data_IF_354180843116
#
_entry.id   IF_354180843116
#
_cell.length_a   1.000
_cell.length_b   1.000
_cell.length_c   1.000
_cell.angle_alpha   90.00
_cell.angle_beta   90.00
_cell.angle_gamma   90.00
#
_symmetry.space_group_name_H-M   'P 1'
#
loop_
_entity.id
_entity.type
_entity.pdbx_description
1 polymer ?
#
# COMPACT_ATOMS: atom_id res chain seq x y z
N UNK A 1 29.69 -38.33 2.71
CA UNK A 1 28.86 -37.58 2.24
C UNK A 1 29.58 -37.40 0.73
N UNK A 2 28.69 -38.23 -1.09
CA UNK A 2 29.50 -37.95 -1.78
C UNK A 2 28.37 -37.61 -2.59
N UNK A 3 28.84 -36.26 -3.01
CA UNK A 3 28.12 -35.55 -4.72
C UNK A 3 28.36 -36.20 -6.18
N UNK A 4 27.78 -36.74 -7.06
CA UNK A 4 27.57 -37.10 -7.84
C UNK A 4 26.19 -36.61 -8.96
N UNK A 5 26.95 -35.21 -9.75
CA UNK A 5 26.26 -34.95 -10.84
C UNK A 5 26.03 -35.32 -11.88
N UNK A 6 25.06 -36.04 -12.45
CA UNK A 6 25.13 -36.59 -13.82
C UNK A 6 24.85 -35.44 -14.86
N UNK A 7 25.48 -35.25 -16.03
CA UNK A 7 25.10 -34.42 -17.16
C UNK A 7 24.15 -35.25 -18.02
N UNK A 8 23.01 -34.53 -18.13
CA UNK A 8 22.39 -35.40 -19.30
C UNK A 8 21.66 -34.05 -20.38
N UNK A 9 21.79 -34.08 -21.27
CA UNK A 9 21.61 -32.79 -22.58
C UNK A 9 20.53 -33.08 -23.08
N UNK A 10 19.26 -32.38 -23.38
CA UNK A 10 18.81 -32.21 -24.73
C UNK A 10 17.87 -31.07 -24.71
N UNK A 11 18.07 -29.95 -26.04
CA UNK A 11 17.57 -29.29 -26.53
C UNK A 11 16.22 -29.30 -26.67
N UNK A 12 15.11 -28.54 -27.54
CA UNK A 12 14.06 -28.36 -28.05
C UNK A 12 12.47 -28.67 -27.57
N UNK A 13 11.80 -27.65 -27.31
CA UNK A 13 11.20 -27.08 -28.54
C UNK A 13 10.08 -25.67 -28.05
N UNK A 14 10.44 -24.58 -29.03
CA UNK A 14 9.22 -23.48 -28.94
C UNK A 14 8.35 -23.98 -29.37
N UNK A 15 6.63 -23.41 -29.38
CA UNK A 15 5.40 -23.37 -29.75
C UNK A 15 4.70 -23.72 -28.89
N UNK A 16 3.56 -22.63 -29.54
CA UNK A 16 2.35 -22.01 -28.83
C UNK A 16 0.87 -22.71 -28.11
N UNK A 17 0.82 -21.87 -27.02
CA UNK A 17 -0.73 -21.71 -26.55
C UNK A 17 -1.15 -19.80 -26.40
N UNK A 18 -1.86 -19.81 -27.76
CA UNK A 18 -2.76 -18.48 -27.08
C UNK A 18 -4.17 -19.49 -27.57
N UNK A 19 -5.14 -18.57 -26.69
CA UNK A 19 -6.52 -18.95 -27.01
C UNK A 19 -6.54 -19.47 -25.59
N UNK A 20 -7.50 -19.35 -24.58
CA UNK A 20 -9.15 -18.80 -24.80
C UNK A 20 -9.10 -17.83 -23.84
N UNK A 21 -9.70 -16.78 -24.42
CA UNK A 21 -10.41 -15.77 -23.66
C UNK A 21 -12.14 -16.07 -24.41
N UNK A 22 -12.80 -16.65 -22.99
CA UNK A 22 -14.58 -16.17 -23.57
C UNK A 22 -14.79 -16.54 -21.88
N UNK A 23 -15.46 -15.62 -21.38
CA UNK A 23 -16.59 -15.06 -21.09
C UNK A 23 -17.41 -15.90 -20.37
N UNK A 24 -17.45 -15.22 -19.12
CA UNK A 24 -18.68 -15.22 -18.12
C UNK A 24 -19.25 -13.86 -17.36
N UNK A 25 -19.57 -12.97 -18.69
CA UNK A 25 -20.06 -11.95 -18.56
C UNK A 25 -21.56 -12.20 -18.02
N UNK A 26 -22.55 -12.14 -17.08
CA UNK A 26 -23.69 -12.39 -17.25
C UNK A 26 -24.51 -11.22 -17.06
N UNK A 27 -25.38 -11.81 -18.70
CA UNK A 27 -26.45 -10.95 -18.77
C UNK A 27 -26.90 -9.52 -19.14
N UNK A 28 -26.88 -9.32 -20.49
CA UNK A 28 -27.37 -7.98 -21.32
C UNK A 28 -28.49 -7.11 -20.37
N UNK A 29 -27.93 -6.10 -20.79
CA UNK A 29 -29.12 -4.97 -21.85
C UNK A 29 -28.00 -4.19 -22.29
N UNK A 30 -28.64 -3.34 -23.57
CA UNK A 30 -27.94 -2.32 -24.54
C UNK A 30 -27.98 -0.82 -24.05
N UNK A 31 -27.63 0.05 -24.63
CA UNK A 31 -27.71 0.99 -25.68
C UNK A 31 -26.43 1.96 -25.99
N UNK A 32 -26.34 1.82 -27.11
CA UNK A 32 -25.42 3.09 -27.94
C UNK A 32 -26.08 4.45 -27.44
N UNK A 33 -25.01 5.26 -27.26
CA UNK A 33 -24.58 6.77 -28.16
C UNK A 33 -23.23 7.67 -27.51
N UNK A 34 -22.75 7.74 -28.79
CA UNK A 34 -21.76 9.10 -28.60
C UNK A 34 -22.40 10.28 -27.77
N UNK A 35 -21.57 10.72 -27.01
CA UNK A 35 -21.57 12.14 -26.99
C UNK A 35 -19.55 12.56 -26.67
N UNK A 36 -19.03 13.63 -26.96
CA UNK A 36 -17.69 13.90 -26.63
C UNK A 36 -18.12 14.73 -25.84
N UNK A 37 -17.31 14.63 -24.79
CA UNK A 37 -17.16 15.22 -23.21
C UNK A 37 -15.63 15.47 -23.41
N UNK A 38 -15.00 16.17 -23.15
CA UNK A 38 -13.30 17.10 -23.44
C UNK A 38 -13.29 16.03 -21.67
N UNK A 39 -12.85 14.64 -21.58
CA UNK A 39 -12.25 14.49 -20.85
C UNK A 39 -10.71 14.96 -20.34
N UNK A 40 -10.35 16.37 -19.57
CA UNK A 40 -9.46 16.95 -18.95
C UNK A 40 -8.76 15.92 -18.48
N UNK A 41 -7.60 14.61 -18.92
CA UNK A 41 -6.83 14.16 -18.45
C UNK A 41 -5.71 15.12 -17.44
N UNK A 42 -6.40 15.05 -16.09
CA UNK A 42 -5.83 15.39 -14.71
C UNK A 42 -4.99 14.26 -14.77
N UNK A 43 -3.57 14.30 -15.69
CA UNK A 43 -2.55 13.46 -15.16
C UNK A 43 -2.55 13.79 -13.72
N UNK A 44 -2.68 12.94 -12.98
CA UNK A 44 -2.65 12.72 -11.21
C UNK A 44 -1.10 12.81 -11.31
N UNK A 45 -0.15 13.34 -10.98
CA UNK A 45 1.06 13.40 -10.85
C UNK A 45 1.35 12.36 -9.51
N UNK A 46 1.64 11.29 -9.80
CA UNK A 46 1.47 10.21 -8.39
C UNK A 46 2.31 10.34 -7.78
N UNK A 47 2.67 12.01 -7.36
CA UNK A 47 3.99 12.30 -6.05
C UNK A 47 3.89 10.84 -4.94
N UNK A 48 5.09 10.28 -4.61
CA UNK A 48 5.28 9.12 -4.39
C UNK A 48 5.73 9.10 -2.80
N UNK A 49 4.56 9.17 -1.88
CA UNK A 49 4.38 9.26 -0.62
C UNK A 49 5.64 8.83 -0.06
N UNK A 50 6.03 9.63 0.98
CA UNK A 50 7.56 9.10 1.71
C UNK A 50 7.09 8.66 2.88
N UNK A 51 7.78 7.86 3.21
CA UNK A 51 7.57 6.98 4.61
C UNK A 51 8.60 7.89 6.15
N UNK A 52 8.11 7.93 6.86
CA UNK A 52 8.80 8.46 7.93
C UNK A 52 8.72 7.35 9.58
N UNK A 53 10.06 7.01 9.65
CA UNK A 53 10.02 5.22 10.37
C UNK A 53 10.24 6.08 11.93
N UNK A 54 9.55 6.16 12.67
CA UNK A 54 9.49 6.28 13.82
C UNK A 54 9.50 5.21 15.17
N UNK A 55 9.47 5.42 16.26
CA UNK A 55 9.57 4.52 17.88
C UNK A 55 9.00 5.66 18.93
N UNK A 56 7.86 5.20 19.25
CA UNK A 56 6.77 5.62 20.55
C UNK A 56 7.38 4.71 21.55
N UNK A 57 7.99 5.97 22.97
CA UNK A 57 8.47 5.19 23.82
C UNK A 57 7.93 6.29 25.28
N UNK A 58 7.38 5.78 26.52
CA UNK A 58 7.85 6.75 27.46
C UNK A 58 8.38 6.24 28.74
N UNK A 59 8.52 7.02 29.72
CA UNK A 59 9.54 6.99 30.71
C UNK A 59 9.14 6.02 32.13
N UNK A 60 8.05 6.49 31.92
CA UNK A 60 7.14 5.48 32.96
C UNK A 60 6.93 3.92 33.22
N UNK A 61 7.44 3.46 34.30
CA UNK A 61 7.72 1.82 34.12
C UNK A 61 6.01 0.99 34.63
N UNK A 62 5.16 1.26 33.80
CA UNK A 62 3.76 0.97 34.18
C UNK A 62 3.12 0.58 32.57
N UNK A 63 2.83 -0.85 32.64
CA UNK A 63 1.71 -0.94 31.19
C UNK A 63 0.44 0.15 30.48
N UNK A 64 0.50 0.43 29.65
CA UNK A 64 -1.01 1.15 29.20
C UNK A 64 -1.93 0.20 29.85
N UNK A 65 -3.14 0.68 29.73
CA UNK A 65 -4.85 -0.08 29.88
C UNK A 65 -4.85 -1.10 28.62
N UNK A 66 -5.31 -1.86 28.48
CA UNK A 66 -5.76 -2.91 27.32
C UNK A 66 -6.57 -1.92 25.88
N UNK A 67 -7.28 -0.95 26.48
CA UNK A 67 -7.56 -0.40 26.05
C UNK A 67 -7.02 1.48 24.95
N UNK A 68 -5.86 1.47 25.43
CA UNK A 68 -4.94 2.89 25.20
C UNK A 68 -4.78 2.82 23.85
N UNK A 69 -4.97 3.80 23.25
CA UNK A 69 -4.78 3.80 21.74
C UNK A 69 -3.96 5.07 21.44
N UNK A 70 -2.96 5.00 20.44
CA UNK A 70 -1.78 5.59 20.06
C UNK A 70 -2.40 6.60 18.62
N UNK A 71 -2.14 7.60 19.14
CA UNK A 71 -1.92 8.51 18.05
C UNK A 71 -1.04 9.12 17.60
N UNK A 72 -0.38 9.42 16.27
CA UNK A 72 0.90 10.01 15.54
C UNK A 72 0.58 10.94 14.95
N UNK A 73 0.76 11.93 15.05
CA UNK A 73 0.20 13.35 13.87
C UNK A 73 1.98 13.56 13.38
N UNK A 74 1.73 13.66 11.95
CA UNK A 74 3.01 14.69 11.27
C UNK A 74 2.39 16.40 11.13
N UNK A 75 2.97 17.18 11.54
CA UNK A 75 2.32 18.52 11.27
C UNK A 75 3.29 19.46 10.60
N UNK A 76 3.35 20.31 10.27
CA UNK A 76 3.84 21.58 9.90
C UNK A 76 3.97 22.80 11.13
N UNK A 77 5.16 22.88 11.91
CA UNK A 77 5.01 23.37 12.86
C UNK A 77 6.08 25.07 12.00
N UNK A 78 6.49 24.92 11.15
CA UNK A 78 7.36 26.73 10.73
C UNK A 78 7.13 28.18 11.31
N UNK A 79 6.25 28.05 11.41
CA UNK A 79 5.09 29.05 12.21
C UNK A 79 4.99 29.26 13.93
N UNK A 80 5.68 30.15 14.39
CA UNK A 80 5.27 30.15 15.51
C UNK A 80 4.10 30.91 15.97
N UNK A 81 3.11 30.38 17.29
CA UNK A 81 2.20 31.20 17.55
C UNK A 81 1.00 31.33 16.83
N UNK A 82 0.96 29.97 15.90
CA UNK A 82 -0.35 29.77 14.81
C UNK A 82 -0.64 28.03 15.12
N UNK A 83 -1.74 28.06 14.95
CA UNK A 83 -2.23 26.71 14.73
C UNK A 83 -1.21 25.72 13.68
N UNK A 84 -0.62 24.64 13.75
CA UNK A 84 0.15 23.16 13.12
C UNK A 84 -0.87 23.45 12.11
N UNK A 85 -0.52 22.47 10.71
CA UNK A 85 -1.22 22.19 9.74
C UNK A 85 -0.53 20.84 9.64
N UNK A 86 -1.63 19.76 9.63
CA UNK A 86 -2.02 18.71 9.47
C UNK A 86 -1.24 17.94 8.37
N UNK A 87 -0.09 17.19 8.44
CA UNK A 87 0.70 16.37 7.26
C UNK A 87 0.13 15.37 6.69
N UNK A 88 0.04 14.41 7.84
CA UNK A 88 -0.29 12.84 8.02
C UNK A 88 -0.87 12.87 9.63
N UNK A 89 -1.70 11.52 9.77
CA UNK A 89 -2.01 11.35 10.90
C UNK A 89 -2.00 9.58 10.83
N UNK A 90 -1.47 8.81 12.10
CA UNK A 90 -2.15 7.64 11.96
C UNK A 90 -2.59 7.24 13.31
N UNK A 91 -3.32 6.12 13.92
CA UNK A 91 -3.86 5.85 14.94
C UNK A 91 -4.28 4.53 15.19
N UNK A 92 -3.32 3.37 16.21
CA UNK A 92 -3.25 2.38 16.71
C UNK A 92 -3.69 1.84 17.73
N UNK A 93 -4.97 0.83 17.66
CA UNK A 93 -5.58 0.29 18.51
C UNK A 93 -4.57 -0.86 19.17
N UNK A 94 -4.97 -1.40 20.14
CA UNK A 94 -4.51 -2.49 21.25
C UNK A 94 -3.60 -2.82 21.17
N UNK A 95 -2.96 -1.68 21.28
CA UNK A 95 -1.37 -1.55 21.22
C UNK A 95 -0.92 -1.92 22.45
N UNK A 96 0.74 -2.94 22.05
CA UNK A 96 1.33 -4.13 23.25
C UNK A 96 2.34 -3.26 24.46
N UNK A 97 3.51 -3.44 23.92
CA UNK A 97 4.32 -3.27 24.89
C UNK A 97 5.32 -2.11 24.34
N UNK A 98 6.08 -0.88 24.89
CA UNK A 98 7.01 -0.18 24.64
C UNK A 98 8.23 -0.66 24.05
N UNK A 99 8.43 -0.37 22.94
CA UNK A 99 8.59 0.76 22.16
C UNK A 99 7.63 0.76 21.40
N UNK A 100 6.60 0.97 20.57
CA UNK A 100 5.54 1.22 20.07
C UNK A 100 5.91 1.44 18.59
N UNK A 101 5.99 0.43 17.85
CA UNK A 101 6.65 0.37 15.97
C UNK A 101 5.05 0.34 15.37
#
# INVERSE_FOLDING_TARGET
>A
MKFRMNKLALASSVLLSAFVLQACDSGSTTQTQDTATAEKQVTAEVTAMKTLDINVIYLDRRMLPPNAVLEVTLEDISKADVVSVLIASQSLKDIGTPPYA
#
